data_IF_675904690298
#
_entry.id   IF_675904690298
#
_cell.length_a   1.000
_cell.length_b   1.000
_cell.length_c   1.000
_cell.angle_alpha   90.00
_cell.angle_beta   90.00
_cell.angle_gamma   90.00
#
_symmetry.space_group_name_H-M   'P 1'
#
loop_
_entity.id
_entity.type
_entity.pdbx_description
1 polymer ?
#
# COMPACT_ATOMS: atom_id res chain seq x y z
N UNK A 1 -8.36 7.34 7.98
CA UNK A 1 -7.53 8.15 7.67
C UNK A 1 -6.69 7.22 6.29
N UNK A 2 -6.71 7.88 5.07
CA UNK A 2 -5.54 7.04 4.01
C UNK A 2 -4.43 7.53 4.01
N UNK A 3 -3.41 6.20 3.64
CA UNK A 3 -2.46 6.93 4.17
C UNK A 3 -1.44 5.58 2.40
N UNK A 4 -0.15 6.00 2.20
CA UNK A 4 0.13 5.20 0.92
C UNK A 4 1.97 4.99 2.07
N UNK A 5 1.91 3.61 1.55
CA UNK A 5 3.41 2.96 1.71
C UNK A 5 4.10 2.89 0.65
N UNK A 6 5.60 2.64 0.59
CA UNK A 6 6.51 2.01 -0.44
C UNK A 6 7.00 0.72 0.06
N UNK A 7 6.87 -0.08 -0.47
CA UNK A 7 7.07 -1.34 -0.40
C UNK A 7 8.80 -2.10 -1.32
N UNK A 8 9.64 -2.26 -0.74
CA UNK A 8 10.92 -2.84 -1.54
C UNK A 8 11.36 -4.47 -0.95
N UNK A 9 12.04 -4.83 -1.91
CA UNK A 9 12.66 -5.99 -1.66
C UNK A 9 11.42 -7.14 -1.25
N UNK A 10 10.81 -7.90 -1.89
CA UNK A 10 10.20 -8.74 -1.80
C UNK A 10 10.70 -9.65 -2.12
N UNK A 11 10.01 -10.62 -0.95
CA UNK A 11 10.68 -11.97 -0.69
C UNK A 11 9.88 -13.11 -1.00
N UNK A 12 8.36 -12.74 -1.66
CA UNK A 12 8.13 -13.83 -2.84
C UNK A 12 8.16 -14.25 -3.98
N UNK A 13 7.53 -14.53 -4.86
CA UNK A 13 7.39 -14.97 -6.01
C UNK A 13 6.43 -13.58 -6.55
N UNK A 14 6.99 -13.26 -8.23
CA UNK A 14 6.22 -12.71 -9.08
C UNK A 14 6.53 -11.46 -9.53
N UNK A 15 7.73 -10.74 -8.34
CA UNK A 15 8.17 -9.73 -8.39
C UNK A 15 10.14 -10.12 -8.13
N UNK A 16 10.52 -8.90 -9.10
CA UNK A 16 12.31 -9.32 -9.04
C UNK A 16 12.34 -8.41 -7.62
N UNK A 17 13.26 -8.44 -6.60
CA UNK A 17 14.01 -7.92 -5.56
C UNK A 17 13.90 -6.31 -5.85
N UNK A 18 14.32 -5.75 -6.88
CA UNK A 18 14.54 -4.44 -7.23
C UNK A 18 13.48 -3.51 -7.64
N UNK A 19 12.25 -4.06 -8.01
CA UNK A 19 10.68 -3.46 -7.74
C UNK A 19 10.10 -3.33 -6.78
N UNK A 20 10.12 -1.51 -6.57
CA UNK A 20 9.10 -1.46 -5.68
C UNK A 20 7.68 -1.15 -6.31
N UNK A 21 7.01 -1.47 -4.41
CA UNK A 21 5.34 -1.08 -4.81
C UNK A 21 4.98 0.00 -4.12
N UNK A 22 4.01 0.44 -4.47
CA UNK A 22 3.36 1.55 -3.92
C UNK A 22 1.86 1.08 -3.06
N UNK A 23 1.29 0.85 -2.30
CA UNK A 23 0.07 0.45 -1.45
C UNK A 23 -0.27 2.08 -1.02
N UNK A 24 -2.15 2.07 -1.73
CA UNK A 24 -2.89 3.03 -0.79
C UNK A 24 -3.87 2.18 0.03
N UNK A 25 -4.20 2.56 1.29
CA UNK A 25 -5.06 1.95 2.22
C UNK A 25 -5.72 3.13 2.93
N UNK A 26 -6.90 2.65 4.02
CA UNK A 26 -7.41 3.31 4.81
C UNK A 26 -6.90 2.61 6.24
N UNK A 27 -7.01 3.20 7.25
CA UNK A 27 -7.20 2.38 8.43
C UNK A 27 -7.79 3.44 9.67
N UNK A 28 -8.45 3.51 10.50
CA UNK A 28 -8.84 3.71 11.95
C UNK A 28 -7.89 5.06 12.38
N UNK A 29 -6.43 4.47 12.77
CA UNK A 29 -5.86 5.12 13.09
C UNK A 29 -4.76 5.83 11.80
N UNK A 30 -3.59 5.11 11.82
CA UNK A 30 -2.54 5.16 11.74
C UNK A 30 -2.09 4.20 10.49
N UNK A 31 -0.84 4.42 9.54
CA UNK A 31 -0.66 3.23 8.50
C UNK A 31 0.56 2.37 9.50
N UNK A 32 1.07 2.95 10.78
CA UNK A 32 1.83 1.75 11.37
C UNK A 32 0.73 0.76 12.24
N UNK A 33 0.04 1.42 12.82
CA UNK A 33 -1.32 0.43 13.09
C UNK A 33 -1.85 -0.18 12.69
N UNK A 34 -2.14 -0.16 10.63
CA UNK A 34 -2.70 -0.95 9.93
C UNK A 34 -1.69 -2.18 9.78
N UNK A 35 0.13 -1.41 9.59
CA UNK A 35 1.12 -2.61 9.65
C UNK A 35 1.13 -3.69 11.06
N UNK A 36 0.69 -3.34 11.97
CA UNK A 36 1.10 -3.91 13.41
C UNK A 36 -0.04 -5.15 13.04
N UNK A 37 -1.67 -4.37 12.78
CA UNK A 37 -2.67 -5.46 12.89
C UNK A 37 -2.22 -6.68 11.58
N UNK A 38 -1.99 -6.14 10.38
CA UNK A 38 -1.32 -7.36 9.78
C UNK A 38 -0.74 -7.95 9.58
N UNK A 39 0.67 -7.91 10.41
CA UNK A 39 1.72 -8.59 11.28
C UNK A 39 1.06 -9.38 12.04
N UNK A 40 -0.04 -8.90 13.29
CA UNK A 40 -0.47 -9.90 13.78
C UNK A 40 -1.75 -10.97 13.80
N UNK A 41 -2.57 -10.76 12.35
CA UNK A 41 -3.37 -11.26 12.06
C UNK A 41 -3.25 -12.36 10.37
N UNK A 42 -2.28 -11.69 9.97
CA UNK A 42 -1.33 -12.33 8.96
C UNK A 42 -0.11 -13.75 8.72
N UNK A 43 0.70 -13.41 9.73
CA UNK A 43 1.93 -13.67 10.24
C UNK A 43 3.17 -13.70 8.83
N UNK A 44 3.43 -14.96 8.32
CA UNK A 44 4.21 -14.93 7.40
C UNK A 44 3.72 -14.25 6.22
N UNK A 45 2.61 -14.05 6.40
CA UNK A 45 2.46 -13.28 4.53
C UNK A 45 1.31 -11.25 4.62
N UNK A 46 2.19 -10.98 6.21
CA UNK A 46 2.36 -9.82 6.25
C UNK A 46 3.07 -8.66 5.32
N UNK A 47 3.11 -7.78 5.47
CA UNK A 47 3.88 -6.67 4.65
C UNK A 47 5.49 -6.85 5.21
N UNK A 48 5.56 -7.32 6.35
CA UNK A 48 6.56 -6.84 7.38
C UNK A 48 7.31 -8.23 6.72
N UNK A 49 6.77 -9.37 6.70
CA UNK A 49 7.39 -10.79 6.44
C UNK A 49 7.64 -10.53 4.96
N UNK A 50 6.90 -10.35 4.00
CA UNK A 50 7.35 -10.33 2.28
C UNK A 50 8.45 -8.91 2.06
N UNK A 51 8.45 -8.20 2.55
CA UNK A 51 9.15 -7.19 1.95
C UNK A 51 10.11 -6.77 2.99
N UNK A 52 10.97 -5.79 2.45
CA UNK A 52 12.25 -6.08 3.03
C UNK A 52 12.48 -4.12 3.82
N UNK A 53 12.23 -3.50 2.95
CA UNK A 53 11.65 -1.91 3.01
C UNK A 53 10.39 -1.93 3.50
N UNK A 54 9.96 -1.28 4.54
CA UNK A 54 8.34 -0.41 4.26
C UNK A 54 8.12 0.70 4.38
N UNK A 55 8.24 1.99 4.23
CA UNK A 55 8.33 3.66 4.04
C UNK A 55 6.67 4.20 3.81
N UNK A 56 6.18 4.61 4.86
CA UNK A 56 5.18 6.11 5.06
C UNK A 56 5.70 6.81 4.07
N UNK A 57 5.04 6.83 3.21
CA UNK A 57 5.06 7.90 2.01
C UNK A 57 3.99 9.31 2.52
N UNK A 58 2.95 9.31 3.04
CA UNK A 58 2.04 10.34 3.80
C UNK A 58 0.34 9.33 4.19
N UNK A 59 0.28 10.33 4.89
CA UNK A 59 -1.37 10.25 5.06
C UNK A 59 -2.10 11.21 5.41
N UNK A 60 -3.13 11.19 5.08
CA UNK A 60 -4.29 12.14 5.35
C UNK A 60 -5.23 11.27 5.75
N UNK A 61 -6.01 12.74 7.21
CA UNK A 61 -6.92 12.32 7.57
C UNK A 61 -8.38 12.70 6.97
N UNK A 62 -9.32 11.82 7.54
CA UNK A 62 -10.64 12.19 6.77
C UNK A 62 -11.22 12.00 8.24
N UNK A 63 -12.75 12.65 8.21
CA UNK A 63 -13.96 12.45 9.31
C UNK A 63 -15.00 11.42 9.57
N UNK A 64 -14.77 10.59 8.15
CA UNK A 64 -15.91 9.85 7.76
C UNK A 64 -14.97 8.75 7.25
N UNK A 65 -15.50 7.22 7.24
CA UNK A 65 -14.36 6.00 6.62
C UNK A 65 -15.05 6.22 5.13
N UNK A 66 -16.57 6.68 5.26
CA UNK A 66 -16.93 6.74 3.80
C UNK A 66 -16.07 7.72 2.64
N UNK A 67 -15.79 8.98 3.09
CA UNK A 67 -15.11 9.72 2.70
C UNK A 67 -13.44 9.34 2.54
N UNK A 68 -12.83 8.24 3.66
CA UNK A 68 -11.50 8.17 3.48
C UNK A 68 -11.78 6.94 2.36
N UNK A 69 -12.66 5.70 2.07
CA UNK A 69 -12.46 5.23 1.02
C UNK A 69 -12.95 5.68 -0.52
N UNK A 70 -13.78 6.94 -0.40
CA UNK A 70 -13.75 7.32 -1.71
C UNK A 70 -12.77 8.19 -2.35
N UNK A 71 -11.79 8.67 -1.39
CA UNK A 71 -10.54 9.43 -1.69
C UNK A 71 -9.23 8.19 -1.57
N UNK A 72 -9.41 7.02 -1.75
CA UNK A 72 -8.60 5.76 -1.61
C UNK A 72 -9.33 5.46 -3.09
N UNK A 73 -10.45 5.61 -3.21
CA UNK A 73 -10.45 5.28 -4.99
C UNK A 73 -10.26 5.54 -5.65
N UNK A 74 -10.28 7.36 -5.23
CA UNK A 74 -9.80 8.24 -6.41
C UNK A 74 -8.27 8.33 -6.57
N UNK A 75 -7.56 8.32 -6.10
CA UNK A 75 -6.04 7.76 -5.90
C UNK A 75 -5.74 6.72 -6.85
N UNK A 76 -6.52 5.61 -6.19
CA UNK A 76 -5.89 3.88 -7.06
C UNK A 76 -6.40 4.67 -8.55
N UNK A 77 -7.82 4.95 -8.85
CA UNK A 77 -7.45 5.30 -10.32
C UNK A 77 -6.89 6.26 -11.10
N UNK A 78 -6.14 7.64 -10.76
CA UNK A 78 -5.38 8.07 -10.79
C UNK A 78 -3.93 7.28 -11.35
N UNK A 79 -3.57 6.46 -10.05
CA UNK A 79 -2.64 5.83 -10.33
C UNK A 79 -2.90 4.63 -11.43
N UNK A 80 -3.86 4.55 -12.34
CA UNK A 80 -4.07 3.26 -13.33
C UNK A 80 -4.50 1.63 -12.06
N UNK A 81 -4.81 1.01 -13.19
CA UNK A 81 -4.88 -0.15 -12.74
C UNK A 81 -4.06 -1.47 -12.36
N UNK A 82 -4.23 -2.23 -11.57
CA UNK A 82 -3.43 -3.36 -11.35
C UNK A 82 -2.16 -3.56 -12.28
N UNK A 83 -1.27 -3.57 -12.33
CA UNK A 83 -0.08 -4.15 -12.90
C UNK A 83 0.58 -5.04 -12.70
N UNK A 84 0.78 -5.45 -11.36
CA UNK A 84 1.42 -6.75 -11.01
C UNK A 84 0.82 -8.00 -10.37
N UNK A 85 1.53 -9.11 -10.25
CA UNK A 85 1.27 -10.75 -9.77
C UNK A 85 1.88 -10.70 -8.80
N UNK A 86 1.43 -11.11 -7.83
CA UNK A 86 1.88 -11.45 -6.21
C UNK A 86 1.24 -13.09 -6.24
N UNK A 87 2.05 -13.70 -6.20
CA UNK A 87 1.62 -15.23 -5.86
C UNK A 87 1.01 -15.55 -4.51
N UNK A 88 1.79 -15.28 -3.50
CA UNK A 88 1.29 -15.21 -1.94
C UNK A 88 0.30 -14.56 -1.79
N UNK A 89 -1.10 -14.52 -0.90
CA UNK A 89 -2.16 -14.19 -0.39
C UNK A 89 -1.73 -13.01 0.45
N UNK A 90 -1.98 -11.47 0.19
CA UNK A 90 -1.41 -10.36 1.21
C UNK A 90 -3.16 -9.58 1.06
N UNK A 91 -3.20 -9.20 2.67
CA UNK A 91 -4.47 -8.65 2.40
C UNK A 91 -4.54 -7.01 2.07
N UNK A 92 -5.30 -6.50 0.59
CA UNK A 92 -4.94 -5.41 0.17
C UNK A 92 -4.17 -5.51 -1.11
N UNK A 93 -3.91 -6.64 -1.72
CA UNK A 93 -3.26 -6.63 -2.94
C UNK A 93 -3.73 -6.26 -4.01
N UNK A 94 -4.84 -5.87 -3.92
CA UNK A 94 -5.66 -4.87 -5.35
C UNK A 94 -5.30 -3.43 -5.21
N UNK A 95 -4.76 -2.82 -4.26
CA UNK A 95 -4.46 -1.23 -3.58
C UNK A 95 -3.23 -1.49 -4.12
N UNK A 96 -2.69 -2.54 -4.12
CA UNK A 96 -0.97 -2.79 -4.60
C UNK A 96 -0.76 -2.20 -6.40
N UNK A 97 0.68 -1.39 -6.28
CA UNK A 97 0.89 -0.54 -8.03
C UNK A 97 2.19 -0.66 -8.09
N UNK A 98 2.63 -1.45 -9.01
CA UNK A 98 4.07 -1.18 -9.53
C UNK A 98 4.96 0.10 -8.51
N UNK A 99 5.96 0.70 -8.53
CA UNK A 99 6.29 1.68 -7.71
C UNK A 99 6.80 2.81 -9.69
N UNK A 100 6.31 3.51 -9.99
CA UNK A 100 6.50 4.53 -11.34
C UNK A 100 6.56 5.89 -10.69
N UNK A 101 7.38 7.03 -11.72
CA UNK A 101 7.49 8.56 -10.92
C UNK A 101 6.15 9.00 -11.28
N UNK A 102 5.33 8.48 -12.44
CA UNK A 102 3.99 9.36 -12.42
C UNK A 102 2.89 9.02 -11.19
N UNK A 103 3.01 7.82 -10.66
CA UNK A 103 2.40 7.50 -9.22
C UNK A 103 2.88 7.73 -8.17
N UNK A 104 4.33 7.87 -8.06
CA UNK A 104 5.02 8.23 -6.79
C UNK A 104 4.43 10.09 -6.70
N UNK A 105 4.77 10.67 -7.55
CA UNK A 105 4.71 12.17 -7.98
C UNK A 105 2.56 12.41 -7.13
N UNK A 106 1.59 11.25 -7.48
CA UNK A 106 0.27 11.14 -7.42
C UNK A 106 -0.02 10.98 -5.94
N UNK A 107 1.01 10.19 -5.47
CA UNK A 107 0.62 10.37 -4.02
C UNK A 107 1.80 11.12 -2.82
N UNK A 108 2.70 11.67 -3.57
CA UNK A 108 2.89 13.17 -3.15
C UNK A 108 2.10 14.10 -2.98
N UNK A 109 1.42 14.60 -4.35
CA UNK A 109 0.12 15.45 -4.14
C UNK A 109 -0.69 15.46 -3.50
N UNK A 110 -1.19 13.86 -3.29
CA UNK A 110 -2.50 13.39 -2.82
C UNK A 110 -2.64 13.41 -1.14
N UNK A 111 -1.61 12.95 -0.75
CA UNK A 111 -0.74 12.17 0.62
C UNK A 111 0.31 13.49 1.19
#
# INVERSE_FOLDING_TARGET
MVYGLRLEGYKGRGLTPSQALLKVGVSVHDALYRLETNERLEGANSYRALFETIEVVGEKKFRSKVQALAYEREILLEMGPKDLSIQERVTGVTELRLETPDRVAILQAKL
#
